data_IF_549738577684
#
_entry.id   IF_549738577684
#
_cell.length_a   1.000
_cell.length_b   1.000
_cell.length_c   1.000
_cell.angle_alpha   90.00
_cell.angle_beta   90.00
_cell.angle_gamma   90.00
#
_symmetry.space_group_name_H-M   'P 1'
#
loop_
_entity.id
_entity.type
_entity.pdbx_description
1 polymer ?
#
# COMPACT_ATOMS: atom_id res chain seq x y z
N UNK A 1 -4.13 0.34 -23.71
CA UNK A 1 -2.93 0.25 -22.68
C UNK A 1 -2.77 1.42 -21.37
N UNK A 2 -4.23 2.11 -21.38
CA UNK A 2 -3.95 3.28 -20.24
C UNK A 2 -5.04 2.31 -19.13
N UNK A 3 -5.66 2.10 -18.83
CA UNK A 3 -6.60 1.66 -17.94
C UNK A 3 -5.55 0.73 -17.00
N UNK A 4 -4.34 -0.39 -17.25
CA UNK A 4 -3.50 -0.84 -16.82
C UNK A 4 -2.60 -0.57 -16.13
N UNK A 5 -2.23 1.21 -16.49
CA UNK A 5 -1.48 1.43 -16.19
C UNK A 5 -2.19 2.33 -14.96
N UNK A 6 -3.52 2.81 -15.09
CA UNK A 6 -4.32 3.75 -14.06
C UNK A 6 -4.44 2.50 -12.79
N UNK A 7 -4.58 1.53 -13.13
CA UNK A 7 -4.66 0.66 -11.94
C UNK A 7 -3.70 -0.37 -11.49
N UNK A 8 -2.53 -0.46 -12.14
CA UNK A 8 -0.91 -0.50 -11.17
C UNK A 8 -0.97 0.60 -10.56
N UNK A 9 -0.92 2.61 -11.42
CA UNK A 9 -0.97 3.49 -10.23
C UNK A 9 -1.80 3.64 -8.99
N UNK A 10 -2.63 3.42 -9.56
CA UNK A 10 -4.14 3.33 -8.14
C UNK A 10 -3.64 1.97 -7.31
N UNK A 11 -3.74 0.66 -7.32
CA UNK A 11 -2.62 -0.03 -6.54
C UNK A 11 -1.22 0.10 -5.84
N UNK A 12 -0.10 1.03 -6.62
CA UNK A 12 0.11 1.03 -5.91
C UNK A 12 0.63 2.01 -4.88
N UNK A 13 -0.22 3.40 -5.19
CA UNK A 13 -0.75 4.41 -4.29
C UNK A 13 -1.51 3.74 -3.32
N UNK A 14 -2.56 2.79 -3.13
CA UNK A 14 -2.96 2.01 -2.07
C UNK A 14 -2.44 1.41 -1.51
N UNK A 15 -1.36 0.33 -1.70
CA UNK A 15 -0.68 -0.13 -1.35
C UNK A 15 0.55 0.70 -0.36
N UNK A 16 0.88 1.98 -1.15
CA UNK A 16 1.95 2.83 -0.33
C UNK A 16 1.04 3.00 0.77
N UNK A 17 -0.32 3.63 0.85
CA UNK A 17 -1.41 4.21 1.58
C UNK A 17 -1.68 3.13 2.89
N UNK A 18 -1.41 1.98 2.35
CA UNK A 18 -1.78 0.88 3.39
C UNK A 18 -0.49 -0.08 4.08
N UNK A 19 0.29 -0.03 3.20
CA UNK A 19 1.71 -0.56 3.80
C UNK A 19 2.63 0.51 4.79
N UNK A 20 2.40 1.57 4.45
CA UNK A 20 2.57 2.92 6.05
C UNK A 20 1.43 2.84 6.44
N UNK A 21 1.40 1.99 7.15
CA UNK A 21 0.27 2.42 8.03
C UNK A 21 0.90 3.38 9.33
N UNK A 22 1.36 3.98 9.24
CA UNK A 22 2.27 4.84 9.99
C UNK A 22 1.97 6.18 9.85
N UNK A 23 1.88 7.43 10.97
CA UNK A 23 2.06 9.13 10.63
C UNK A 23 3.14 9.38 10.19
N UNK A 24 3.31 9.62 9.08
CA UNK A 24 4.49 10.20 8.71
C UNK A 24 4.06 12.03 8.93
N UNK A 25 5.71 12.04 9.65
CA UNK A 25 5.71 13.67 9.59
C UNK A 25 5.68 13.99 7.92
N UNK A 26 5.17 15.60 7.59
CA UNK A 26 4.92 16.09 5.90
C UNK A 26 6.31 16.11 5.30
N UNK A 27 7.57 16.47 6.30
CA UNK A 27 8.87 16.54 5.49
C UNK A 27 8.88 14.83 4.83
N UNK A 28 8.77 13.97 5.45
CA UNK A 28 9.36 12.58 5.07
C UNK A 28 8.36 11.60 4.19
N UNK A 29 7.16 11.92 4.27
CA UNK A 29 6.15 11.93 2.77
C UNK A 29 6.42 12.25 1.75
N UNK A 30 6.98 13.78 1.23
CA UNK A 30 7.53 13.89 0.02
C UNK A 30 8.91 13.06 -0.24
N UNK A 31 9.94 13.00 0.35
CA UNK A 31 10.91 12.03 0.12
C UNK A 31 10.85 10.72 -0.66
N UNK A 32 9.56 9.89 0.05
CA UNK A 32 8.70 8.99 0.01
C UNK A 32 8.02 9.33 -1.63
N UNK A 33 7.18 9.96 -1.84
CA UNK A 33 6.11 10.46 -2.61
C UNK A 33 7.87 10.79 -4.36
N UNK A 34 8.38 11.03 -3.90
CA UNK A 34 9.64 10.88 -4.77
C UNK A 34 10.38 9.87 -5.24
N UNK A 35 10.32 8.85 -4.25
CA UNK A 35 11.15 7.65 -4.58
C UNK A 35 9.49 6.97 -5.22
N UNK A 36 8.96 6.91 -5.03
CA UNK A 36 7.51 6.01 -5.32
C UNK A 36 7.13 6.67 -6.97
N UNK A 37 7.68 7.88 -7.13
CA UNK A 37 7.59 8.21 -8.60
C UNK A 37 8.20 7.40 -9.56
N UNK A 38 10.08 7.62 -9.28
CA UNK A 38 11.00 6.55 -9.14
C UNK A 38 10.74 5.09 -9.61
N UNK A 39 10.01 4.57 -8.50
CA UNK A 39 9.44 3.42 -8.11
C UNK A 39 8.76 2.84 -9.37
N UNK A 40 7.49 3.66 -9.81
CA UNK A 40 6.25 3.09 -10.42
C UNK A 40 6.90 3.87 -12.09
N UNK A 41 7.73 4.51 -12.41
CA UNK A 41 8.66 4.04 -13.67
C UNK A 41 9.35 3.15 -13.84
N UNK A 42 9.79 1.98 -12.70
CA UNK A 42 10.86 0.60 -13.05
C UNK A 42 9.72 -0.42 -12.99
N UNK A 43 8.16 0.00 -12.02
CA UNK A 43 7.62 -0.64 -11.99
C UNK A 43 6.82 -0.98 -13.09
N UNK A 44 6.56 -0.37 -14.10
CA UNK A 44 5.93 -0.03 -15.21
C UNK A 44 6.60 -0.61 -16.44
N UNK A 45 7.95 -0.65 -16.31
CA UNK A 45 8.75 -0.84 -17.28
C UNK A 45 9.01 -2.93 -16.59
N UNK A 46 8.77 -3.25 -15.06
CA UNK A 46 8.82 -5.20 -15.13
C UNK A 46 7.26 -5.21 -15.06
N UNK A 47 6.13 -4.56 -15.12
CA UNK A 47 4.77 -5.53 -15.46
C UNK A 47 4.71 -5.38 -16.37
N UNK A 48 5.32 -5.24 -17.79
CA UNK A 48 5.19 -5.86 -19.09
C UNK A 48 5.76 -7.00 -19.23
N UNK A 49 6.89 -7.50 -18.16
CA UNK A 49 7.66 -8.73 -18.43
C UNK A 49 6.82 -9.76 -16.91
N UNK A 50 6.56 -9.18 -15.73
CA UNK A 50 6.04 -9.32 -14.53
C UNK A 50 4.05 -9.31 -14.51
N UNK A 51 3.73 -10.49 -13.61
CA UNK A 51 2.11 -10.34 -12.78
C UNK A 51 2.35 -9.56 -12.00
N UNK A 52 3.07 -8.42 -11.54
CA UNK A 52 3.39 -7.10 -10.51
C UNK A 52 1.61 -6.67 -10.18
N UNK A 53 0.96 -6.71 -10.81
CA UNK A 53 -0.60 -6.14 -10.98
C UNK A 53 -1.04 -7.01 -9.89
N UNK A 54 -0.92 -8.91 -10.36
CA UNK A 54 -1.69 -9.68 -9.27
C UNK A 54 -0.87 -9.58 -8.10
N UNK A 55 0.64 -9.18 -7.84
CA UNK A 55 1.49 -9.46 -6.17
C UNK A 55 0.78 -8.20 -5.55
N UNK A 56 0.75 -7.19 -6.38
CA UNK A 56 -0.27 -5.76 -5.61
C UNK A 56 -1.38 -6.42 -5.20
N UNK A 57 -2.39 -6.99 -5.87
CA UNK A 57 -3.41 -7.19 -5.16
C UNK A 57 -3.74 -8.09 -4.30
N UNK A 58 -2.19 -8.70 -4.11
CA UNK A 58 -2.33 -10.15 -2.74
C UNK A 58 -1.79 -8.94 -2.13
N UNK A 59 -0.77 -8.35 -2.27
CA UNK A 59 0.04 -7.52 -1.15
C UNK A 59 -1.30 -6.83 -0.32
N UNK A 60 -2.03 -6.20 -1.21
CA UNK A 60 -3.18 -5.45 -0.87
C UNK A 60 -4.24 -5.91 0.05
N UNK A 61 -4.65 -6.93 -0.08
CA UNK A 61 -5.18 -7.83 0.33
C UNK A 61 -4.56 -8.22 2.08
N UNK A 62 -3.61 -8.62 2.07
CA UNK A 62 -2.75 -9.04 3.07
C UNK A 62 -2.96 -7.66 4.00
N UNK A 63 -2.23 -6.88 3.97
CA UNK A 63 -2.69 -5.47 4.16
C UNK A 63 -4.02 -5.10 5.29
N UNK A 64 -4.91 -5.41 3.98
CA UNK A 64 -6.35 -4.93 4.72
C UNK A 64 -6.36 -5.89 5.60
N UNK A 65 -6.59 -7.26 5.66
CA UNK A 65 -6.58 -8.35 6.60
C UNK A 65 -5.83 -7.99 7.74
N UNK A 66 -4.50 -7.63 7.62
CA UNK A 66 -3.45 -7.47 8.77
C UNK A 66 -4.06 -5.56 9.44
N UNK A 67 -4.49 -4.52 9.13
CA UNK A 67 -5.27 -4.06 9.77
C UNK A 67 -6.36 -3.64 10.20
N UNK A 68 -7.00 -4.94 10.21
CA UNK A 68 -8.60 -5.20 10.24
C UNK A 68 -8.41 -6.09 12.12
N UNK A 69 -7.06 -6.65 11.67
CA UNK A 69 -7.04 -7.85 12.97
C UNK A 69 -6.04 -6.67 13.82
N UNK A 70 -5.39 -5.59 13.32
CA UNK A 70 -4.69 -4.90 14.38
C UNK A 70 -5.52 -3.84 14.94
N UNK A 71 -6.68 -3.43 14.51
CA UNK A 71 -7.77 -2.72 14.95
C UNK A 71 -8.69 -3.40 16.18
N UNK A 72 -9.09 -4.38 15.71
CA UNK A 72 -9.65 -5.31 16.65
C UNK A 72 -8.86 -5.49 18.17
N UNK A 73 -7.26 -5.80 18.08
CA UNK A 73 -6.56 -6.12 19.28
C UNK A 73 -6.79 -5.00 19.87
N UNK A 74 -7.00 -3.47 19.94
CA UNK A 74 -6.65 -2.35 20.34
C UNK A 74 -7.99 -2.03 21.03
N UNK A 75 -8.89 -2.60 20.34
CA UNK A 75 -10.70 -2.93 21.15
C UNK A 75 -11.02 -3.40 22.11
N UNK A 76 -10.14 -4.68 21.88
CA UNK A 76 -10.40 -6.27 22.41
C UNK A 76 -9.76 -5.56 24.20
N UNK A 77 -8.52 -4.44 24.86
CA UNK A 77 -7.82 -4.03 25.53
C UNK A 77 -8.58 -3.17 26.50
N UNK A 78 -9.63 -2.67 25.08
CA UNK A 78 -10.33 -1.47 26.03
C UNK A 78 -12.31 -1.86 26.69
N UNK A 79 -12.14 -2.58 26.41
CA UNK A 79 -13.33 -3.80 27.12
C UNK A 79 -13.15 -4.91 28.50
N UNK A 80 -12.01 -5.63 28.41
CA UNK A 80 -11.74 -6.36 29.96
C UNK A 80 -11.50 -5.75 30.65
N UNK A 81 -11.81 -4.00 31.05
CA UNK A 81 -10.75 -3.64 31.84
C UNK A 81 -12.30 -2.68 33.07
N UNK A 82 -13.58 -2.88 32.30
CA UNK A 82 -14.75 -2.14 32.87
C UNK A 82 -15.60 -3.38 33.32
#
# INVERSE_FOLDING_TARGET
MWMLYLTIVALCILVYKLGFAQKLPMLKSILIYLFLALGCTILTFLAIFLPITEGLVVAALILIIYKIRRYNYKKDQAQNDA
#
